data_IF_602911916310
#
_entry.id   IF_602911916310
#
_cell.length_a   1.000
_cell.length_b   1.000
_cell.length_c   1.000
_cell.angle_alpha   90.00
_cell.angle_beta   90.00
_cell.angle_gamma   90.00
#
_symmetry.space_group_name_H-M   'P 1'
#
loop_
_entity.id
_entity.type
_entity.pdbx_description
1 polymer ?
#
# COMPACT_ATOMS: atom_id res chain seq x y z
N UNK A 1 5.63 -25.39 -9.35
CA UNK A 1 4.66 -25.41 -8.09
C UNK A 1 4.87 -24.51 -6.85
N UNK A 2 5.86 -24.81 -6.06
CA UNK A 2 6.42 -23.84 -5.80
C UNK A 2 6.19 -22.39 -5.47
N UNK A 3 6.95 -21.84 -6.81
CA UNK A 3 6.83 -20.32 -7.28
C UNK A 3 5.17 -20.10 -7.57
N UNK A 4 3.95 -21.23 -8.12
CA UNK A 4 2.90 -20.56 -8.06
C UNK A 4 2.04 -20.21 -6.88
N UNK A 5 2.75 -20.71 -6.22
CA UNK A 5 2.38 -20.79 -4.48
C UNK A 5 2.55 -19.41 -3.86
N UNK A 6 3.86 -18.90 -3.91
CA UNK A 6 4.42 -17.73 -3.37
C UNK A 6 3.82 -16.68 -4.57
N UNK A 7 3.88 -16.65 -5.75
CA UNK A 7 3.12 -15.79 -6.91
C UNK A 7 1.68 -15.34 -6.25
N UNK A 8 0.83 -16.98 -5.83
CA UNK A 8 -0.39 -16.46 -5.37
C UNK A 8 -0.34 -15.29 -3.84
N UNK A 9 0.50 -16.13 -2.97
CA UNK A 9 0.30 -15.59 -1.87
C UNK A 9 0.42 -13.51 -1.97
N UNK A 10 1.91 -13.37 -2.97
CA UNK A 10 2.45 -12.09 -3.04
C UNK A 10 0.68 -11.30 -3.55
N UNK A 11 -0.15 -11.69 -4.56
CA UNK A 11 -1.19 -11.33 -5.16
C UNK A 11 -2.28 -11.34 -4.22
N UNK A 12 -2.28 -12.15 -3.34
CA UNK A 12 -3.76 -12.23 -2.39
C UNK A 12 -2.79 -10.98 -1.30
N UNK A 13 -1.70 -11.40 -0.97
CA UNK A 13 -1.54 -10.00 0.15
C UNK A 13 -1.79 -8.41 -0.55
N UNK A 14 -1.18 -8.75 -1.81
CA UNK A 14 -1.70 -7.41 -2.61
C UNK A 14 -3.42 -6.56 -2.42
N UNK A 15 -4.51 -7.96 -2.83
CA UNK A 15 -5.35 -7.46 -2.54
C UNK A 15 -6.00 -7.47 -1.22
N UNK A 16 -5.53 -7.60 -0.30
CA UNK A 16 -5.95 -7.62 1.02
C UNK A 16 -5.59 -6.05 1.48
N UNK A 17 -4.17 -6.00 0.65
CA UNK A 17 -3.59 -4.55 1.19
C UNK A 17 -4.17 -3.35 0.70
N UNK A 18 -5.19 -3.67 -0.71
CA UNK A 18 -6.09 -2.51 -1.36
C UNK A 18 -7.39 -3.02 -0.41
N UNK A 19 -7.76 -3.97 -0.49
CA UNK A 19 -8.84 -3.64 0.47
C UNK A 19 -9.29 -3.23 1.89
N UNK A 20 -8.18 -3.43 2.69
CA UNK A 20 -7.84 -2.58 3.94
C UNK A 20 -7.81 -1.61 3.82
N UNK A 21 -6.98 -0.78 2.80
CA UNK A 21 -6.39 0.75 2.94
C UNK A 21 -7.57 1.70 3.33
N UNK A 22 -8.73 1.66 2.95
CA UNK A 22 -9.73 2.21 2.73
C UNK A 22 -9.64 2.61 4.94
N UNK A 23 -9.91 1.27 5.44
CA UNK A 23 -10.10 1.15 6.68
C UNK A 23 -9.06 1.62 7.73
N UNK A 24 -7.93 1.25 6.87
CA UNK A 24 -6.75 1.82 7.99
C UNK A 24 -5.81 3.61 7.49
N UNK A 25 -6.39 3.95 6.12
CA UNK A 25 -6.80 5.36 6.22
C UNK A 25 -7.73 6.02 7.16
N UNK A 26 -8.62 5.47 7.24
CA UNK A 26 -9.71 6.03 7.84
C UNK A 26 -9.57 5.85 9.47
N UNK A 27 -8.59 5.26 10.08
CA UNK A 27 -8.32 4.78 11.31
C UNK A 27 -7.08 5.89 11.71
N UNK A 28 -6.30 6.24 10.92
CA UNK A 28 -5.42 6.93 11.06
C UNK A 28 -6.20 8.05 10.87
N UNK A 29 -6.88 8.80 10.16
CA UNK A 29 -7.80 10.12 9.75
C UNK A 29 -8.38 10.28 11.93
N UNK A 30 -9.03 9.44 11.93
CA UNK A 30 -9.81 9.33 12.87
C UNK A 30 -8.57 9.77 14.10
N UNK A 31 -7.82 8.75 14.25
CA UNK A 31 -6.34 9.30 15.48
C UNK A 31 -5.80 10.71 15.30
N UNK A 32 -5.70 10.98 14.18
CA UNK A 32 -5.15 12.27 13.78
C UNK A 32 -5.92 13.67 14.43
N UNK A 33 -7.69 13.07 14.96
CA UNK A 33 -8.32 13.68 15.38
C UNK A 33 -7.56 14.47 16.78
N UNK A 34 -6.80 13.62 17.65
CA UNK A 34 -6.04 13.47 18.54
C UNK A 34 -5.06 13.75 19.38
N UNK A 35 -4.26 13.47 17.91
CA UNK A 35 -2.87 13.56 17.75
C UNK A 35 -2.10 13.78 16.70
N UNK A 36 -0.93 14.40 16.20
CA UNK A 36 -0.25 14.39 15.50
C UNK A 36 -0.60 12.92 14.39
N UNK A 37 -0.46 13.42 12.75
CA UNK A 37 -0.91 12.33 11.88
C UNK A 37 0.31 11.25 11.80
N UNK A 38 1.74 11.82 11.92
CA UNK A 38 2.99 11.07 12.20
C UNK A 38 2.62 9.81 13.62
N UNK A 39 1.98 10.48 14.70
CA UNK A 39 1.96 9.48 15.78
C UNK A 39 1.02 8.72 15.39
N UNK A 40 -0.53 9.16 14.86
CA UNK A 40 -1.49 7.96 14.33
C UNK A 40 -0.89 7.51 13.56
N UNK A 41 -0.69 7.66 12.13
CA UNK A 41 -0.32 6.28 11.30
C UNK A 41 0.93 5.87 12.08
N UNK A 42 2.54 6.03 13.28
CA UNK A 42 3.18 4.72 13.83
C UNK A 42 2.62 3.92 14.79
N UNK A 43 0.94 4.55 15.17
CA UNK A 43 0.56 3.75 15.69
C UNK A 43 -0.41 2.59 15.26
N UNK A 44 -0.93 2.83 13.68
CA UNK A 44 -1.62 1.98 13.15
C UNK A 44 -0.22 1.01 12.65
N UNK A 45 0.75 1.62 11.87
CA UNK A 45 1.65 0.54 11.34
C UNK A 45 2.31 -0.47 12.47
N UNK A 46 2.46 0.25 13.50
CA UNK A 46 2.91 -1.00 14.67
C UNK A 46 1.84 -1.86 14.98
N UNK A 47 0.66 -1.38 15.26
CA UNK A 47 -0.40 -2.64 15.59
C UNK A 47 -0.26 -3.79 14.04
N UNK A 48 -0.38 -3.01 13.14
CA UNK A 48 -0.70 -3.92 12.06
C UNK A 48 0.46 -4.75 11.33
N UNK A 49 2.00 -4.34 12.49
CA UNK A 49 3.23 -4.89 12.06
C UNK A 49 3.13 -5.93 13.04
N UNK A 50 2.55 -5.32 14.93
CA UNK A 50 2.26 -6.65 15.86
C UNK A 50 1.48 -7.41 15.46
N UNK A 51 0.65 -7.43 14.34
CA UNK A 51 -0.52 -8.44 14.10
C UNK A 51 0.00 -9.63 12.77
N UNK A 52 0.89 -9.10 12.33
CA UNK A 52 1.51 -9.71 11.20
C UNK A 52 2.71 -10.50 11.72
N UNK A 53 3.21 -10.31 12.46
CA UNK A 53 4.42 -10.78 13.63
C UNK A 53 3.89 -11.91 14.31
N UNK A 54 2.43 -11.76 15.17
CA UNK A 54 2.15 -12.67 15.57
C UNK A 54 1.20 -13.36 14.50
N UNK A 55 0.53 -13.53 13.36
CA UNK A 55 0.44 -14.55 12.71
C UNK A 55 1.60 -15.05 12.02
N UNK A 56 2.85 -14.70 12.15
CA UNK A 56 4.13 -15.05 11.26
C UNK A 56 4.61 -16.59 12.55
N UNK A 57 4.34 -15.89 14.11
CA UNK A 57 4.60 -16.67 15.23
C UNK A 57 3.62 -18.01 15.20
N UNK A 58 2.31 -17.85 15.16
CA UNK A 58 1.50 -18.67 14.44
C UNK A 58 2.15 -19.81 13.22
N UNK A 59 2.38 -19.36 12.51
CA UNK A 59 2.67 -19.88 11.22
C UNK A 59 3.81 -20.68 11.73
N UNK A 60 4.82 -20.47 12.12
CA UNK A 60 6.24 -20.82 12.99
C UNK A 60 5.91 -22.17 13.85
N UNK A 61 4.54 -21.64 14.39
CA UNK A 61 4.64 -22.67 15.59
C UNK A 61 3.67 -24.03 15.07
N UNK A 62 2.54 -23.54 14.32
CA UNK A 62 1.57 -24.59 13.79
C UNK A 62 1.45 -25.29 12.74
N UNK A 63 2.19 -24.49 11.59
CA UNK A 63 2.40 -24.92 10.08
C UNK A 63 3.92 -25.76 10.13
N UNK A 64 4.79 -24.72 9.82
CA UNK A 64 6.26 -24.99 9.83
C UNK A 64 7.30 -23.67 9.63
N UNK A 65 8.45 -23.55 9.73
CA UNK A 65 9.35 -22.68 9.77
C UNK A 65 9.26 -21.76 7.78
N UNK A 66 9.15 -22.68 7.17
CA UNK A 66 8.89 -22.21 6.14
C UNK A 66 7.41 -20.80 5.52
N UNK A 67 6.72 -21.95 6.64
CA UNK A 67 5.22 -20.84 6.52
C UNK A 67 5.05 -19.32 7.50
N UNK A 68 5.91 -19.56 8.40
CA UNK A 68 6.07 -18.30 9.12
C UNK A 68 6.88 -17.23 8.93
N UNK A 69 7.91 -17.80 7.71
CA UNK A 69 8.87 -17.14 7.25
C UNK A 69 8.53 -15.98 5.87
N UNK A 70 7.80 -16.73 4.97
CA UNK A 70 7.09 -16.41 4.19
C UNK A 70 5.63 -15.41 4.48
N UNK A 71 4.91 -15.95 5.32
CA UNK A 71 3.92 -15.03 6.14
C UNK A 71 4.43 -13.47 6.92
N UNK A 72 5.58 -13.99 7.45
CA UNK A 72 6.58 -12.15 7.60
C UNK A 72 7.12 -11.78 6.71
N UNK A 73 7.79 -12.16 5.88
CA UNK A 73 8.47 -11.29 4.98
C UNK A 73 7.13 -10.35 3.37
N UNK A 74 6.06 -11.59 3.52
CA UNK A 74 4.91 -10.77 2.84
C UNK A 74 4.33 -10.03 3.36
N UNK A 75 3.74 -10.13 4.57
CA UNK A 75 3.25 -8.91 5.45
C UNK A 75 3.72 -7.91 5.69
N UNK A 76 5.10 -7.88 6.02
CA UNK A 76 6.08 -6.68 6.59
C UNK A 76 6.13 -5.91 5.23
N UNK A 77 6.40 -6.93 4.26
CA UNK A 77 7.01 -6.57 2.71
C UNK A 77 5.96 -5.69 2.29
N UNK A 78 4.48 -6.31 2.57
CA UNK A 78 3.14 -5.01 1.81
C UNK A 78 3.06 -4.42 2.82
N UNK A 79 3.27 -4.22 4.16
CA UNK A 79 3.03 -2.94 5.33
C UNK A 79 4.01 -1.50 4.91
N UNK A 80 5.31 -2.34 4.42
CA UNK A 80 6.43 -1.32 4.22
C UNK A 80 6.25 -0.55 2.77
N UNK A 81 6.14 -1.31 1.40
CA UNK A 81 6.31 -1.49 0.35
C UNK A 81 4.93 -0.75 -0.59
N UNK A 82 3.85 -0.90 0.32
CA UNK A 82 2.29 -0.91 -0.13
C UNK A 82 1.84 0.35 0.51
N UNK A 83 2.44 0.26 2.30
CA UNK A 83 2.09 1.19 2.49
C UNK A 83 2.82 2.58 3.52
N UNK A 84 3.75 1.99 3.98
CA UNK A 84 4.53 3.10 4.76
C UNK A 84 5.46 3.86 3.84
N UNK A 85 5.83 3.78 3.20
CA UNK A 85 6.77 3.79 1.85
C UNK A 85 5.99 4.68 0.64
N UNK A 86 5.20 4.28 0.22
CA UNK A 86 4.05 5.38 -0.31
C UNK A 86 3.39 6.48 -0.23
N UNK A 87 3.13 6.25 1.49
CA UNK A 87 2.16 7.47 2.12
C UNK A 87 3.43 8.59 2.40
N UNK A 88 4.53 8.37 2.66
CA UNK A 88 5.92 8.91 2.79
C UNK A 88 6.80 9.69 1.75
N UNK A 89 6.57 8.88 0.81
CA UNK A 89 6.50 9.29 -0.81
C UNK A 89 5.48 10.81 -1.11
N UNK A 90 4.46 10.01 -0.90
CA UNK A 90 2.98 11.01 -1.27
C UNK A 90 3.09 12.09 -0.40
N UNK A 91 3.81 12.17 1.27
CA UNK A 91 3.96 13.40 1.80
C UNK A 91 4.69 14.09 0.98
N UNK A 92 6.13 14.05 0.44
CA UNK A 92 7.07 14.03 0.15
C UNK A 92 6.32 15.16 -1.23
N UNK A 93 6.00 14.03 -2.06
CA UNK A 93 5.39 14.72 -3.08
C UNK A 93 4.42 16.19 -3.29
N UNK A 94 3.55 15.72 -2.31
CA UNK A 94 2.22 16.82 -1.65
C UNK A 94 2.85 17.98 -1.45
N UNK A 95 3.54 18.03 -0.20
CA UNK A 95 4.72 19.43 0.75
C UNK A 95 5.35 19.94 -0.37
N UNK A 96 5.71 19.67 -1.78
CA UNK A 96 7.26 19.99 -2.46
C UNK A 96 5.83 20.50 -3.80
N UNK A 97 5.01 20.02 -4.03
CA UNK A 97 3.89 20.42 -5.04
C UNK A 97 3.10 21.63 -4.90
N UNK A 98 2.58 21.87 -3.10
CA UNK A 98 1.68 22.57 -2.73
C UNK A 98 1.42 23.51 -1.65
N UNK A 99 3.28 23.46 -1.16
CA UNK A 99 3.68 24.29 0.11
C UNK A 99 2.93 24.17 1.41
N UNK A 100 1.88 23.14 1.25
CA UNK A 100 1.27 22.92 3.04
C UNK A 100 2.51 22.07 3.48
N UNK A 101 1.66 22.07 5.28
CA UNK A 101 2.38 21.72 6.21
C UNK A 101 3.00 20.11 6.60
N UNK A 102 3.98 20.03 7.50
CA UNK A 102 4.32 18.38 7.16
C UNK A 102 3.28 17.25 7.29
N UNK A 103 2.71 17.81 8.53
CA UNK A 103 1.75 16.74 9.01
C UNK A 103 0.40 16.71 8.27
N UNK A 104 0.01 18.27 8.00
CA UNK A 104 -1.16 18.02 6.72
C UNK A 104 -0.98 17.44 5.05
N UNK A 105 0.00 17.65 4.87
CA UNK A 105 0.92 16.68 3.96
C UNK A 105 0.72 15.31 3.94
N UNK A 106 1.07 14.64 5.10
CA UNK A 106 0.62 13.07 5.89
C UNK A 106 -0.57 12.91 5.06
N UNK A 107 -1.44 13.55 6.15
CA UNK A 107 -2.62 13.54 6.22
C UNK A 107 -3.79 13.51 4.94
N UNK A 108 -3.50 13.82 3.80
CA UNK A 108 -3.45 14.07 2.26
C UNK A 108 -2.97 12.94 1.82
N UNK A 109 -2.28 12.54 1.91
CA UNK A 109 -1.01 11.53 1.27
C UNK A 109 -1.90 10.12 1.71
N UNK A 110 -1.94 9.98 2.97
CA UNK A 110 -2.78 9.14 3.86
C UNK A 110 -4.13 8.68 2.86
N UNK A 111 -5.42 10.30 3.04
CA UNK A 111 -6.41 10.02 2.20
C UNK A 111 -6.55 9.69 0.90
N UNK A 112 -5.65 9.90 0.16
CA UNK A 112 -5.44 9.85 -1.36
C UNK A 112 -4.61 8.33 -1.42
N UNK A 113 -4.53 7.52 -0.31
CA UNK A 113 -3.67 6.69 -0.65
C UNK A 113 -4.62 5.32 -0.98
N UNK A 114 -5.44 4.46 -0.43
CA UNK A 114 -6.36 3.74 -0.83
C UNK A 114 -6.85 4.32 -2.24
N UNK A 115 -7.21 5.34 -2.92
CA UNK A 115 -7.53 5.80 -4.25
C UNK A 115 -6.32 5.40 -5.17
N UNK A 116 -5.04 5.51 -5.31
CA UNK A 116 -3.77 5.52 -5.67
C UNK A 116 -3.93 3.31 -5.77
N UNK A 117 -4.21 3.13 -4.49
CA UNK A 117 -4.20 1.49 -4.32
C UNK A 117 -5.08 1.00 -5.14
N UNK A 118 -6.32 1.26 -5.08
CA UNK A 118 -7.30 1.08 -6.16
C UNK A 118 -7.37 1.18 -7.22
N UNK A 119 -6.64 2.31 -7.95
CA UNK A 119 -5.92 2.47 -9.44
C UNK A 119 -5.23 1.57 -9.60
N UNK A 120 -4.12 1.45 -9.18
CA UNK A 120 -3.12 0.61 -9.60
C UNK A 120 -3.75 -0.94 -9.51
N UNK A 121 -4.63 -1.17 -8.70
CA UNK A 121 -5.66 -2.61 -9.00
C UNK A 121 -6.30 -2.56 -10.12
N UNK A 122 -7.33 -1.52 -10.61
CA UNK A 122 -7.83 -1.34 -11.45
C UNK A 122 -7.04 -1.42 -13.23
N UNK A 123 -5.67 -0.73 -12.99
CA UNK A 123 -5.41 -1.01 -14.36
C UNK A 123 -4.04 -2.02 -14.43
N UNK A 124 -3.82 -2.46 -13.50
CA UNK A 124 -2.59 -3.67 -13.68
C UNK A 124 -2.95 -4.76 -13.15
N UNK A 125 -4.06 -5.02 -12.26
CA UNK A 125 -4.88 -6.96 -11.93
C UNK A 125 -6.13 -6.38 -12.52
N UNK A 126 -7.45 -5.47 -11.86
CA UNK A 126 -8.19 -6.09 -12.21
C UNK A 126 -8.72 -6.86 -14.12
N UNK A 127 -8.51 -5.82 -15.39
CA UNK A 127 -8.54 -6.12 -16.39
C UNK A 127 -8.03 -7.34 -17.03
N UNK A 128 -8.05 -8.39 -16.11
CA UNK A 128 -7.74 -9.90 -16.16
C UNK A 128 -8.23 -10.54 -14.86
N UNK A 129 -8.56 -10.15 -13.92
CA UNK A 129 -8.59 -10.76 -12.62
C UNK A 129 -8.25 -11.92 -12.20
N UNK A 130 -8.25 -12.77 -11.91
CA UNK A 130 -8.10 -14.29 -11.26
C UNK A 130 -7.25 -15.21 -12.63
N UNK A 131 -8.19 -15.15 -13.79
CA UNK A 131 -8.09 -16.15 -15.22
C UNK A 131 -7.36 -16.22 -16.03
N UNK A 132 -6.61 -14.58 -16.29
CA UNK A 132 -5.96 -14.70 -17.20
C UNK A 132 -5.45 -13.03 -17.11
N UNK A 133 -4.23 -12.68 -18.09
CA UNK A 133 -4.66 -11.08 -19.08
C UNK A 133 -4.64 -10.19 -17.56
N UNK A 134 -3.69 -10.78 -16.42
CA UNK A 134 -3.17 -9.22 -15.57
C UNK A 134 -1.75 -8.95 -15.48
N UNK A 135 -0.97 -8.23 -15.09
CA UNK A 135 0.62 -8.01 -15.12
C UNK A 135 1.49 -8.89 -14.30
N UNK A 136 0.65 -10.32 -14.25
CA UNK A 136 1.79 -11.33 -13.56
C UNK A 136 2.12 -12.40 -14.87
N UNK A 137 0.97 -12.09 -15.74
CA UNK A 137 1.00 -13.00 -17.06
C UNK A 137 1.71 -12.43 -18.26
N UNK A 138 2.29 -11.50 -18.08
CA UNK A 138 3.20 -10.52 -19.24
C UNK A 138 4.48 -11.24 -18.53
N UNK A 139 5.23 -11.18 -20.31
CA UNK A 139 6.80 -11.56 -20.42
C UNK A 139 7.72 -10.51 -20.91
N UNK A 140 8.87 -10.94 -20.93
CA UNK A 140 9.87 -10.29 -21.32
C UNK A 140 10.19 -8.46 -20.99
N UNK A 141 10.15 -7.40 -22.05
CA UNK A 141 10.17 -6.94 -21.94
C UNK A 141 8.56 -5.56 -21.46
N UNK A 142 7.77 -6.17 -22.12
CA UNK A 142 6.37 -5.97 -21.25
C UNK A 142 6.10 -5.93 -20.52
N UNK A 143 6.79 -7.23 -19.36
CA UNK A 143 6.69 -7.65 -18.04
C UNK A 143 7.60 -6.30 -16.99
N UNK A 144 8.28 -6.01 -17.87
CA UNK A 144 9.45 -5.25 -17.06
C UNK A 144 8.50 -4.22 -16.77
N UNK A 145 8.47 -3.31 -18.21
CA UNK A 145 7.72 -2.02 -17.80
C UNK A 145 6.61 -1.96 -17.57
N UNK A 146 5.48 -3.27 -17.22
CA UNK A 146 4.30 -3.29 -16.21
C UNK A 146 4.97 -2.93 -14.78
N UNK A 147 5.66 -3.99 -14.74
CA UNK A 147 6.36 -3.71 -12.90
C UNK A 147 6.70 -2.78 -12.74
N UNK A 148 7.76 -1.45 -13.51
CA UNK A 148 7.52 -0.68 -12.97
C UNK A 148 6.94 -0.09 -13.09
N UNK A 149 5.77 0.65 -14.37
CA UNK A 149 4.90 1.35 -14.07
C UNK A 149 3.75 0.84 -12.93
N UNK A 150 3.88 -0.14 -12.28
CA UNK A 150 2.56 -0.59 -11.22
C UNK A 150 3.40 -0.37 -10.06
N UNK A 151 4.91 -0.13 -9.80
CA UNK A 151 5.91 0.55 -8.89
C UNK A 151 6.02 1.92 -8.60
N UNK A 152 5.41 3.06 -9.64
CA UNK A 152 5.99 3.81 -9.77
C UNK A 152 4.37 4.95 -9.35
N UNK A 153 3.46 4.21 -10.18
CA UNK A 153 1.90 3.99 -9.56
C UNK A 153 1.74 4.11 -8.45
N UNK A 154 2.12 3.26 -7.27
CA UNK A 154 1.97 2.67 -6.00
C UNK A 154 2.86 3.43 -5.32
N UNK A 155 4.07 3.68 -5.35
CA UNK A 155 4.79 4.39 -5.03
C UNK A 155 4.75 5.64 -4.87
N UNK A 156 4.19 6.80 -6.08
CA UNK A 156 3.75 7.79 -6.36
C UNK A 156 2.73 8.57 -6.24
N UNK A 157 1.62 7.86 -6.47
CA UNK A 157 -0.09 7.79 -6.99
C UNK A 157 -0.79 8.60 -5.40
N UNK A 158 -0.21 8.20 -4.58
CA UNK A 158 -0.82 9.25 -2.85
C UNK A 158 -0.46 10.36 -3.11
N UNK A 159 0.96 10.83 -3.23
CA UNK A 159 1.16 12.21 -3.48
C UNK A 159 0.41 13.04 -4.86
N UNK A 160 0.48 12.51 -5.85
CA UNK A 160 -0.58 12.88 -6.63
C UNK A 160 -1.37 13.29 -7.20
N UNK A 161 -2.70 11.94 -6.32
CA UNK A 161 -4.12 12.67 -6.39
C UNK A 161 -3.85 13.36 -4.97
N UNK A 162 -3.38 13.12 -4.35
CA UNK A 162 -3.57 14.54 -2.92
C UNK A 162 -2.94 15.53 -3.30
N UNK A 163 -2.04 16.21 -4.23
CA UNK A 163 -1.69 17.37 -4.89
C UNK A 163 -2.95 17.70 -5.63
N UNK A 164 -3.49 16.78 -6.59
CA UNK A 164 -4.58 17.51 -7.53
C UNK A 164 -5.73 17.63 -6.27
N UNK A 165 -6.11 16.85 -5.05
CA UNK A 165 -7.65 16.89 -4.50
C UNK A 165 -7.23 18.32 -3.59
N UNK A 166 -5.98 18.79 -3.29
CA UNK A 166 -5.83 20.16 -2.64
C UNK A 166 -5.82 20.90 -3.73
N UNK A 167 -5.15 21.24 -4.88
CA UNK A 167 -5.26 21.99 -6.35
C UNK A 167 -6.74 22.47 -6.65
N UNK A 168 -7.63 21.71 -6.90
CA UNK A 168 -9.19 21.15 -7.02
C UNK A 168 -9.98 22.33 -5.66
N UNK A 169 -9.30 22.13 -4.48
CA UNK A 169 -9.84 22.40 -3.46
C UNK A 169 -9.69 24.17 -3.14
N UNK A 170 -8.51 24.47 -3.62
CA UNK A 170 -7.90 25.83 -3.76
C UNK A 170 -8.88 27.05 -4.77
N UNK A 171 -9.67 26.12 -5.96
CA UNK A 171 -10.22 26.96 -6.58
C UNK A 171 -12.11 27.26 -6.90
N UNK A 172 -12.47 26.15 -5.81
CA UNK A 172 -13.75 26.36 -5.06
C UNK A 172 -13.93 27.62 -3.96
#
# INVERSE_FOLDING_TARGET
>A
MAESILWTLVFFVYVLTVGLSPVLALAIVLLSRRRSTTAALGSIVGAVAGIVTLGATAGFALLSWRAGIVLFLAGQGALLGLAVIPVLVGRGVVRWRTGIEREDALRVAVTAWPVALAGSFALFVAPGGFARYNITFLSGAAAVLAWLAWGVVVLVGPGLLGTLGVRFRRRL
#
